data_IF_169885391702
#
_entry.id   IF_169885391702
#
_cell.length_a   1.000
_cell.length_b   1.000
_cell.length_c   1.000
_cell.angle_alpha   90.00
_cell.angle_beta   90.00
_cell.angle_gamma   90.00
#
_symmetry.space_group_name_H-M   'P 1'
#
loop_
_entity.id
_entity.type
_entity.pdbx_description
1 polymer ?
#
# COMPACT_ATOMS: atom_id res chain seq x y z
N UNK A 1 -12.49 -6.27 29.08
CA UNK A 1 -13.29 -5.56 29.61
C UNK A 1 -12.73 -3.59 29.39
N UNK A 2 -13.00 -3.65 28.01
CA UNK A 2 -11.78 -2.34 27.06
C UNK A 2 -12.53 -1.74 25.95
N UNK A 3 -13.73 -1.20 26.39
CA UNK A 3 -15.09 -0.69 25.48
C UNK A 3 -14.72 1.17 26.10
N UNK A 4 -14.58 1.36 27.26
CA UNK A 4 -14.52 2.27 28.03
C UNK A 4 -13.64 2.94 27.55
N UNK A 5 -12.20 2.59 26.82
CA UNK A 5 -10.80 3.72 27.11
C UNK A 5 -10.79 3.97 25.78
N UNK A 6 -11.39 3.40 24.29
CA UNK A 6 -11.32 3.94 23.06
C UNK A 6 -12.00 5.26 23.20
N UNK A 7 -13.65 5.01 23.39
CA UNK A 7 -14.22 6.26 23.44
C UNK A 7 -13.68 7.84 23.95
N UNK A 8 -12.95 7.49 24.93
CA UNK A 8 -12.07 9.20 25.52
C UNK A 8 -11.09 9.69 24.84
N UNK A 9 -10.87 8.60 23.77
CA UNK A 9 -9.53 9.02 23.31
C UNK A 9 -9.81 9.79 21.95
N UNK A 10 -10.90 9.29 20.88
CA UNK A 10 -11.65 9.67 20.16
C UNK A 10 -12.68 11.10 20.50
N UNK A 11 -13.14 11.15 21.66
CA UNK A 11 -13.99 12.99 21.78
C UNK A 11 -12.84 13.63 22.25
N UNK A 12 -11.10 13.40 22.51
CA UNK A 12 -10.57 14.24 23.52
C UNK A 12 -9.76 14.86 21.65
N UNK A 13 -9.57 14.02 20.85
CA UNK A 13 -9.22 14.26 19.71
C UNK A 13 -10.25 14.79 18.23
N UNK A 14 -11.26 14.96 18.90
CA UNK A 14 -11.95 15.40 17.78
C UNK A 14 -12.09 16.98 18.73
N UNK A 15 -12.07 17.25 19.67
CA UNK A 15 -12.51 18.25 20.42
C UNK A 15 -10.92 19.56 19.83
N UNK A 16 -9.46 19.03 20.47
CA UNK A 16 -8.48 19.50 19.89
C UNK A 16 -8.33 19.77 18.28
N UNK A 17 -9.28 18.64 17.71
CA UNK A 17 -9.26 19.25 15.97
C UNK A 17 -10.26 20.15 15.91
N UNK A 18 -10.82 20.26 16.76
CA UNK A 18 -11.93 21.50 16.80
C UNK A 18 -11.27 22.78 16.81
N UNK A 19 -10.66 22.87 18.00
CA UNK A 19 -10.36 23.91 18.53
C UNK A 19 -9.09 24.56 17.39
N UNK A 20 -8.00 23.63 17.36
CA UNK A 20 -7.48 24.18 16.36
C UNK A 20 -7.39 24.46 15.08
N UNK A 21 -8.58 23.64 14.27
CA UNK A 21 -9.33 24.41 13.27
C UNK A 21 -9.93 25.50 12.75
N UNK A 22 -10.83 25.79 14.27
CA UNK A 22 -11.23 27.28 14.52
C UNK A 22 -10.67 28.38 14.99
N UNK A 23 -9.17 28.04 15.56
CA UNK A 23 -7.96 29.38 16.04
C UNK A 23 -7.26 29.67 14.93
N UNK A 24 -6.60 28.30 14.04
CA UNK A 24 -6.26 28.41 12.29
C UNK A 24 -7.13 29.20 11.53
N UNK A 25 -8.78 29.17 11.61
CA UNK A 25 -9.13 29.72 11.03
C UNK A 25 -9.33 31.59 11.15
N UNK A 26 -9.48 31.19 12.18
CA UNK A 26 -9.49 33.23 12.70
C UNK A 26 -8.16 34.03 12.50
N UNK A 27 -7.13 32.43 12.72
CA UNK A 27 -5.77 33.72 12.56
C UNK A 27 -5.52 34.18 11.10
N UNK A 28 -6.20 33.19 10.04
CA UNK A 28 -6.04 32.98 8.50
C UNK A 28 -7.14 34.22 8.17
N UNK A 29 -8.09 34.40 9.17
CA UNK A 29 -9.12 35.31 8.64
C UNK A 29 -8.58 36.75 8.67
N UNK A 30 -7.69 36.68 9.43
CA UNK A 30 -6.66 38.43 9.99
C UNK A 30 -5.58 38.44 9.22
N UNK A 31 -4.88 37.54 8.18
CA UNK A 31 -3.86 37.58 7.10
C UNK A 31 -4.65 37.55 5.43
N UNK A 32 -4.37 39.30 5.45
CA UNK A 32 -4.61 39.60 4.29
C UNK A 32 -4.24 39.62 2.77
N UNK A 33 -2.62 38.84 3.22
CA UNK A 33 -2.29 38.36 1.94
C UNK A 33 -1.86 36.99 1.51
N UNK A 34 -1.86 36.62 0.89
CA UNK A 34 -1.35 34.91 0.68
C UNK A 34 0.32 34.39 1.30
N UNK A 35 1.26 35.53 1.24
CA UNK A 35 2.45 35.05 1.56
C UNK A 35 2.07 35.55 3.65
N UNK A 36 1.30 36.42 3.84
CA UNK A 36 0.84 36.06 5.66
C UNK A 36 0.61 35.16 6.00
N UNK A 37 -1.22 34.57 4.87
CA UNK A 37 -1.53 32.99 5.26
C UNK A 37 -0.59 32.08 4.92
N UNK A 38 0.56 31.83 4.38
CA UNK A 38 1.33 30.89 4.40
C UNK A 38 2.36 31.13 5.69
N UNK A 39 2.87 32.09 6.03
CA UNK A 39 3.32 32.26 7.45
C UNK A 39 2.64 31.74 8.46
N UNK A 40 1.19 32.03 8.44
CA UNK A 40 0.27 31.89 9.34
C UNK A 40 0.38 30.24 9.59
N UNK A 41 0.28 29.29 8.61
CA UNK A 41 0.59 28.70 8.27
C UNK A 41 1.83 27.34 8.90
N UNK A 42 2.45 27.72 8.16
CA UNK A 42 4.02 27.68 8.71
C UNK A 42 3.98 27.95 10.39
N UNK A 43 4.00 28.77 11.41
CA UNK A 43 4.23 29.10 12.64
C UNK A 43 3.17 28.00 12.98
N UNK A 44 1.50 27.62 13.03
CA UNK A 44 1.15 26.44 13.49
C UNK A 44 1.96 25.54 13.44
N UNK A 45 2.31 24.70 12.18
CA UNK A 45 3.10 23.54 11.76
C UNK A 45 4.11 23.48 12.86
N UNK A 46 5.32 24.59 13.08
CA UNK A 46 6.07 24.87 14.08
C UNK A 46 5.66 24.81 15.04
N UNK A 47 4.86 25.50 15.44
CA UNK A 47 4.31 25.18 17.18
C UNK A 47 3.75 23.85 17.43
N UNK A 48 3.14 22.97 16.51
CA UNK A 48 2.79 21.70 16.18
C UNK A 48 3.78 20.41 16.93
N UNK A 49 5.06 21.03 15.54
CA UNK A 49 6.50 20.32 15.82
C UNK A 49 6.79 20.77 16.87
N UNK A 50 7.12 21.58 17.97
CA UNK A 50 7.69 21.61 19.06
C UNK A 50 6.92 20.91 19.88
N UNK A 51 5.14 21.42 20.59
CA UNK A 51 4.62 20.45 21.05
C UNK A 51 4.97 18.47 21.14
N UNK A 52 4.82 18.26 19.61
CA UNK A 52 5.10 16.84 19.59
C UNK A 52 6.83 16.51 19.77
N UNK A 53 7.52 17.46 20.16
CA UNK A 53 8.93 17.39 20.14
C UNK A 53 9.52 16.82 18.88
N UNK A 54 9.89 17.07 17.50
CA UNK A 54 10.56 16.97 15.98
C UNK A 54 10.60 18.06 15.27
N UNK A 55 11.19 17.72 14.74
CA UNK A 55 12.24 18.80 14.23
C UNK A 55 11.05 19.45 12.96
N UNK A 56 10.94 20.83 12.08
CA UNK A 56 9.95 20.79 11.08
C UNK A 56 11.14 20.30 9.94
N UNK A 57 12.46 20.25 9.84
CA UNK A 57 13.51 19.60 8.91
C UNK A 57 13.06 17.92 8.72
N UNK A 58 12.22 16.93 9.72
CA UNK A 58 12.25 15.87 9.72
C UNK A 58 10.82 15.56 8.97
N UNK A 59 10.10 16.55 9.27
CA UNK A 59 8.99 16.75 8.46
C UNK A 59 8.88 16.08 6.65
N UNK A 60 10.09 16.38 5.93
CA UNK A 60 9.91 15.57 4.37
C UNK A 60 10.40 13.89 4.91
N UNK A 61 10.63 13.68 5.31
CA UNK A 61 11.19 12.32 6.24
C UNK A 61 9.90 11.73 6.32
N UNK A 62 8.91 12.36 6.67
CA UNK A 62 7.80 11.62 7.51
C UNK A 62 7.04 11.43 6.20
N UNK A 63 6.80 12.48 5.06
CA UNK A 63 6.03 11.92 3.42
C UNK A 63 6.92 10.67 2.85
N UNK A 64 8.01 10.46 2.95
CA UNK A 64 8.75 9.19 2.55
C UNK A 64 8.30 7.88 3.44
N UNK A 65 7.62 7.80 4.80
CA UNK A 65 7.57 7.28 5.50
C UNK A 65 6.08 6.21 5.24
N UNK A 66 6.05 4.93 5.68
CA UNK A 66 4.42 4.06 5.26
C UNK A 66 3.87 4.75 6.33
N UNK A 67 2.73 4.80 6.09
CA UNK A 67 1.40 4.59 7.29
C UNK A 67 1.02 3.38 7.53
N UNK A 68 1.56 2.40 8.36
CA UNK A 68 0.92 0.99 8.45
C UNK A 68 -0.84 0.73 8.91
N UNK A 69 -1.37 0.54 7.90
CA UNK A 69 -2.74 0.32 8.35
C UNK A 69 -3.34 -0.30 9.99
N UNK A 70 -3.99 -0.71 10.71
CA UNK A 70 -4.87 -1.14 11.30
C UNK A 70 -4.58 -2.69 11.15
N UNK A 71 -5.09 -3.03 10.07
CA UNK A 71 -5.20 -4.14 9.09
C UNK A 71 -4.05 -4.91 9.25
N UNK A 72 -2.89 -4.00 8.29
CA UNK A 72 -1.37 -4.66 8.46
C UNK A 72 -0.61 -5.01 10.07
N UNK A 73 -0.89 -3.87 11.12
CA UNK A 73 -0.19 -4.43 12.05
C UNK A 73 -0.77 -5.56 12.74
N UNK A 74 -2.26 -5.63 12.96
CA UNK A 74 -2.49 -6.99 13.23
C UNK A 74 -2.36 -8.40 12.46
N UNK A 75 -2.11 -8.44 11.15
CA UNK A 75 -1.93 -9.51 10.59
C UNK A 75 -0.30 -9.89 10.70
N UNK A 76 0.76 -8.06 10.68
CA UNK A 76 2.35 -8.84 10.92
C UNK A 76 2.40 -9.79 12.08
N UNK A 77 1.28 -9.38 13.12
CA UNK A 77 1.60 -8.77 14.59
C UNK A 77 1.45 -11.01 14.73
N UNK A 78 0.19 -11.18 13.92
CA UNK A 78 -0.21 -12.92 13.73
C UNK A 78 0.66 -13.42 13.24
N UNK A 79 1.50 -13.21 12.10
CA UNK A 79 2.14 -14.43 11.36
C UNK A 79 3.62 -13.79 12.21
N UNK A 80 4.24 -13.11 12.82
CA UNK A 80 5.25 -13.04 13.85
C UNK A 80 4.82 -14.25 14.66
N UNK A 81 3.53 -14.01 15.82
CA UNK A 81 3.13 -14.78 16.75
C UNK A 81 3.27 -16.39 16.26
N UNK A 82 2.85 -16.30 15.29
CA UNK A 82 2.83 -18.27 14.50
C UNK A 82 4.28 -18.55 14.49
N UNK A 83 4.91 -17.74 14.46
CA UNK A 83 6.89 -18.04 14.47
C UNK A 83 7.07 -18.91 16.24
N UNK A 84 6.33 -18.66 16.96
CA UNK A 84 6.58 -18.91 18.11
C UNK A 84 7.85 -18.29 19.62
N UNK A 85 7.54 -16.82 18.91
CA UNK A 85 8.85 -15.45 19.05
C UNK A 85 8.21 -15.03 20.42
N UNK A 86 8.89 -14.67 21.23
CA UNK A 86 7.86 -13.57 22.56
C UNK A 86 8.45 -12.13 22.36
N UNK A 87 9.11 -11.95 21.80
CA UNK A 87 9.47 -10.87 21.37
C UNK A 87 10.88 -10.23 20.74
N UNK A 88 10.57 -9.49 19.18
CA UNK A 88 12.01 -9.05 18.72
C UNK A 88 11.80 -7.59 18.70
N UNK A 89 12.62 -6.73 19.02
CA UNK A 89 13.04 -5.44 18.64
C UNK A 89 13.18 -4.92 17.41
N UNK A 90 12.79 -5.78 16.68
CA UNK A 90 12.86 -5.37 15.28
C UNK A 90 11.01 -4.88 15.00
N UNK A 91 10.14 -6.12 15.61
CA UNK A 91 8.41 -5.47 15.41
C UNK A 91 8.19 -4.85 16.67
N UNK A 92 8.79 -4.88 17.98
CA UNK A 92 8.45 -3.21 18.90
C UNK A 92 8.79 -2.14 18.32
N UNK A 93 9.92 -2.13 17.44
CA UNK A 93 10.04 -0.83 16.69
C UNK A 93 8.63 -0.21 15.48
N UNK A 94 8.65 -1.39 15.24
CA UNK A 94 7.64 -1.09 13.75
C UNK A 94 5.96 -0.89 14.84
N UNK A 95 5.49 -1.89 15.72
CA UNK A 95 4.05 -1.34 16.55
C UNK A 95 4.34 -0.19 17.51
N UNK A 96 5.65 0.26 17.71
CA UNK A 96 5.70 1.27 18.54
C UNK A 96 5.42 2.74 17.77
N UNK A 97 5.23 2.41 15.82
CA UNK A 97 5.16 3.49 15.44
C UNK A 97 4.22 3.39 14.35
N UNK A 98 3.35 4.96 14.29
CA UNK A 98 2.26 5.28 13.86
C UNK A 98 2.98 5.19 12.03
N UNK A 99 3.91 5.86 11.85
CA UNK A 99 4.84 6.09 10.72
C UNK A 99 6.15 4.98 10.47
N UNK A 100 6.27 4.71 9.49
CA UNK A 100 7.75 3.26 9.46
C UNK A 100 8.41 3.64 8.17
N UNK A 101 9.70 3.68 8.29
CA UNK A 101 11.00 4.15 7.34
C UNK A 101 11.15 2.50 6.49
N UNK A 102 10.86 2.61 5.26
CA UNK A 102 10.93 1.53 4.40
C UNK A 102 12.04 0.52 4.50
N UNK A 103 12.79 1.24 4.72
CA UNK A 103 14.14 0.31 5.37
C UNK A 103 13.77 -0.79 6.60
N UNK A 104 13.14 0.26 7.70
CA UNK A 104 13.21 -1.05 8.65
C UNK A 104 11.91 -1.98 8.48
N UNK A 105 10.86 -1.74 7.74
CA UNK A 105 10.06 -2.53 7.16
C UNK A 105 10.08 -3.30 6.78
N UNK A 106 11.37 -3.28 5.47
CA UNK A 106 12.06 -3.75 4.94
C UNK A 106 13.26 -4.99 5.41
N UNK A 107 13.71 -4.66 6.23
CA UNK A 107 14.46 -5.49 7.58
C UNK A 107 13.71 -6.56 8.06
N UNK A 108 12.40 -6.05 8.81
CA UNK A 108 11.24 -6.85 9.24
C UNK A 108 10.71 -7.77 8.57
N UNK A 109 10.27 -7.85 7.52
CA UNK A 109 9.73 -8.52 6.43
C UNK A 109 10.90 -9.63 6.16
N UNK A 110 12.38 -9.01 5.81
CA UNK A 110 13.20 -10.00 5.58
C UNK A 110 13.44 -11.59 6.40
N UNK A 111 13.87 -10.89 7.56
CA UNK A 111 13.68 -11.82 9.14
C UNK A 111 12.42 -12.76 9.40
N UNK A 112 11.07 -12.46 8.44
CA UNK A 112 9.93 -13.35 8.33
C UNK A 112 10.16 -14.25 7.54
N UNK A 113 10.79 -13.44 5.79
CA UNK A 113 10.69 -14.36 4.79
C UNK A 113 12.04 -15.46 4.70
N UNK A 114 13.47 -14.98 5.91
CA UNK A 114 14.17 -16.10 5.82
C UNK A 114 13.84 -17.47 6.93
N UNK A 115 12.85 -17.15 7.76
CA UNK A 115 12.01 -17.89 8.74
C UNK A 115 10.81 -18.95 7.54
N UNK A 116 10.37 -18.43 7.00
CA UNK A 116 9.24 -19.25 6.58
C UNK A 116 9.44 -19.96 4.98
N UNK A 117 10.59 -18.88 4.42
CA UNK A 117 11.17 -19.98 2.94
C UNK A 117 11.75 -20.99 3.78
N UNK A 118 12.79 -21.25 4.73
CA UNK A 118 13.09 -22.70 5.25
C UNK A 118 11.91 -23.47 5.84
N UNK A 119 10.78 -23.12 6.02
CA UNK A 119 10.26 -24.25 6.52
C UNK A 119 9.25 -24.99 5.03
N UNK A 120 8.81 -24.03 3.92
CA UNK A 120 8.24 -24.92 2.60
C UNK A 120 7.59 -23.24 1.83
N UNK A 121 7.45 -23.46 0.45
CA UNK A 121 6.59 -22.08 0.03
C UNK A 121 5.45 -21.88 0.24
N UNK A 122 4.60 -22.37 0.81
CA UNK A 122 3.14 -22.40 0.81
C UNK A 122 3.03 -21.65 2.65
N UNK A 123 4.52 -21.58 3.13
CA UNK A 123 4.35 -20.58 4.42
C UNK A 123 4.46 -19.30 4.10
N UNK A 124 5.03 -18.78 2.91
CA UNK A 124 4.68 -17.39 2.00
C UNK A 124 3.63 -16.62 2.06
N UNK A 125 2.49 -17.83 1.57
CA UNK A 125 1.56 -16.85 1.48
C UNK A 125 0.75 -15.47 2.39
N UNK A 126 0.98 -15.88 3.53
CA UNK A 126 0.30 -14.93 4.67
C UNK A 126 1.83 -13.55 4.91
N UNK A 127 2.41 -13.96 4.01
CA UNK A 127 3.69 -12.71 3.71
C UNK A 127 3.27 -11.91 2.58
N UNK A 128 2.70 -12.86 1.15
CA UNK A 128 2.34 -12.36 0.30
C UNK A 128 1.06 -11.74 0.14
N UNK A 129 0.41 -12.33 1.33
CA UNK A 129 -1.23 -11.64 1.55
C UNK A 129 -0.55 -10.41 2.26
N UNK A 130 -0.15 -10.19 3.56
CA UNK A 130 0.58 -9.08 3.91
C UNK A 130 0.72 -8.01 3.07
N UNK A 131 1.66 -8.21 2.04
CA UNK A 131 2.62 -7.10 1.25
C UNK A 131 1.21 -7.37 0.28
N UNK A 132 0.22 -7.95 0.00
CA UNK A 132 -0.28 -7.50 -1.51
C UNK A 132 0.62 -7.49 -3.00
N UNK A 133 0.79 -8.80 -2.48
CA UNK A 133 2.13 -9.15 -3.33
C UNK A 133 1.38 -9.91 -5.18
N UNK A 134 1.69 -8.79 -5.71
CA UNK A 134 0.59 -9.31 -7.25
C UNK A 134 1.10 -9.55 -8.31
N UNK A 135 2.10 -10.14 -8.21
CA UNK A 135 3.04 -10.99 -9.21
C UNK A 135 3.62 -10.70 -10.44
N UNK A 136 3.12 -8.65 -10.71
CA UNK A 136 3.64 -7.62 -11.57
C UNK A 136 5.11 -7.36 -11.57
N UNK A 137 5.44 -7.86 -10.33
CA UNK A 137 7.25 -7.41 -10.26
C UNK A 137 7.59 -8.78 -9.76
N UNK A 138 6.99 -9.50 -10.41
CA UNK A 138 7.70 -11.22 -9.29
C UNK A 138 7.07 -11.38 -8.00
N UNK A 139 8.29 -12.53 -7.22
CA UNK A 139 8.02 -13.01 -6.05
C UNK A 139 9.16 -12.13 -5.12
N UNK A 140 9.67 -11.19 -5.63
CA UNK A 140 10.77 -10.75 -4.64
C UNK A 140 9.61 -9.56 -3.57
N UNK A 141 9.38 -10.00 -2.71
CA UNK A 141 8.56 -8.96 -1.56
C UNK A 141 9.24 -8.09 -1.19
N UNK A 142 10.48 -7.59 -1.13
CA UNK A 142 10.96 -6.57 -0.85
C UNK A 142 10.70 -5.39 -1.94
N UNK A 143 10.28 -5.46 -2.88
CA UNK A 143 9.59 -5.12 -3.76
C UNK A 143 8.59 -4.19 -4.02
N UNK A 144 7.66 -5.03 -2.90
CA UNK A 144 6.65 -4.61 -2.35
C UNK A 144 6.11 -3.92 -1.40
N UNK A 145 7.15 -3.81 -0.56
CA UNK A 145 7.35 -2.86 0.29
C UNK A 145 7.38 -0.56 0.11
N UNK A 146 7.45 -0.71 -0.92
CA UNK A 146 7.52 0.44 -1.50
C UNK A 146 5.93 0.93 -1.84
N UNK A 147 5.19 -0.05 -1.85
CA UNK A 147 4.04 -0.12 -2.48
C UNK A 147 2.68 0.57 -1.68
N UNK A 148 3.30 0.06 0.03
CA UNK A 148 2.74 0.57 1.27
C UNK A 148 2.42 1.97 1.41
N UNK A 149 3.31 2.91 0.91
CA UNK A 149 3.15 4.26 0.41
C UNK A 149 1.83 4.83 -0.24
N UNK A 150 0.80 5.08 0.73
CA UNK A 150 -0.61 5.12 0.36
C UNK A 150 -0.49 6.88 -0.28
N UNK A 151 0.25 6.79 -1.41
CA UNK A 151 0.24 8.34 -1.90
C UNK A 151 -1.30 8.59 -2.91
N UNK A 152 -1.91 7.67 -3.18
CA UNK A 152 -3.36 7.40 -4.27
C UNK A 152 -4.44 6.81 -3.39
N UNK A 153 -5.42 6.81 -3.51
CA UNK A 153 -6.69 6.16 -2.99
C UNK A 153 -6.33 4.78 -3.78
N UNK A 154 -5.89 4.95 -5.17
CA UNK A 154 -6.45 3.67 -5.79
C UNK A 154 -5.44 2.72 -5.78
N UNK A 155 -4.54 3.02 -5.23
CA UNK A 155 -3.12 2.28 -4.70
C UNK A 155 -3.48 1.31 -3.35
N UNK A 156 -3.94 2.18 -2.64
CA UNK A 156 -4.39 1.12 -1.06
C UNK A 156 -5.96 0.54 -1.64
N UNK A 157 -6.42 0.73 -2.28
CA UNK A 157 -8.14 0.25 -3.03
C UNK A 157 -7.53 -1.38 -3.55
N UNK A 158 -6.48 -1.33 -4.14
CA UNK A 158 -5.71 -2.44 -5.23
C UNK A 158 -5.13 -3.17 -4.23
N UNK A 159 -4.22 -2.72 -3.44
CA UNK A 159 -3.81 -3.73 -2.33
C UNK A 159 -4.81 -4.17 -1.53
N UNK A 160 -5.60 -3.26 -1.20
CA UNK A 160 -7.03 -4.43 -0.04
C UNK A 160 -7.41 -5.21 -0.98
N UNK A 161 -7.68 -5.09 -2.03
CA UNK A 161 -8.28 -6.18 -2.92
C UNK A 161 -7.62 -7.41 -3.35
N UNK A 162 -6.43 -7.17 -3.57
CA UNK A 162 -5.47 -8.14 -3.54
C UNK A 162 -5.12 -9.27 -2.55
N UNK A 163 -4.89 -8.38 -1.29
CA UNK A 163 -4.92 -9.09 0.19
C UNK A 163 -6.26 -9.91 0.20
N UNK A 164 -7.93 -9.46 -0.31
CA UNK A 164 -8.78 -10.09 0.25
C UNK A 164 -8.89 -11.57 -1.31
N UNK A 165 -8.24 -11.53 -2.05
CA UNK A 165 -7.47 -12.29 -3.38
C UNK A 165 -7.04 -13.88 -2.58
N UNK A 166 -5.96 -13.16 -1.88
CA UNK A 166 -5.12 -14.63 -0.90
C UNK A 166 -5.63 -15.15 -0.33
N UNK A 167 -7.49 -15.01 0.06
CA UNK A 167 -8.30 -16.07 0.48
C UNK A 167 -8.37 -17.15 -0.33
N UNK A 168 -7.96 -17.36 -1.32
CA UNK A 168 -8.58 -18.15 -2.42
C UNK A 168 -7.48 -18.50 -3.09
N UNK A 169 -6.36 -17.88 -3.27
CA UNK A 169 -5.01 -18.43 -4.05
C UNK A 169 -4.06 -18.25 -3.09
N UNK A 170 -2.87 -19.39 -3.29
CA UNK A 170 -1.73 -19.49 -3.26
C UNK A 170 -0.92 -18.78 -3.61
N UNK A 171 -0.61 -18.57 -4.46
CA UNK A 171 0.38 -18.32 -5.21
C UNK A 171 0.62 -16.39 -6.21
N UNK A 172 1.86 -15.75 -6.23
CA UNK A 172 1.48 -14.34 -6.62
C UNK A 172 1.31 -14.60 -8.06
N UNK A 173 1.56 -16.09 -8.79
CA UNK A 173 1.40 -15.86 -10.00
C UNK A 173 0.29 -16.33 -10.53
N UNK A 174 -1.00 -17.05 -9.26
CA UNK A 174 -2.11 -17.09 -9.72
C UNK A 174 -2.79 -15.96 -9.24
N UNK A 175 -2.41 -15.03 -8.43
CA UNK A 175 -3.08 -13.40 -8.44
C UNK A 175 -3.66 -12.63 -10.51
N UNK A 176 -1.76 -13.11 -10.68
CA UNK A 176 -1.33 -12.30 -11.58
C UNK A 176 -2.26 -12.68 -12.96
N UNK A 177 -2.54 -14.35 -12.77
CA UNK A 177 -3.65 -14.15 -13.73
C UNK A 177 -4.90 -13.70 -13.43
N UNK A 178 -5.44 -14.25 -12.26
CA UNK A 178 -7.01 -13.05 -12.07
C UNK A 178 -6.74 -11.36 -12.37
N UNK A 179 -5.66 -10.65 -12.02
CA UNK A 179 -5.94 -9.58 -12.21
C UNK A 179 -5.37 -9.30 -14.41
N UNK A 180 -4.89 -9.98 -14.65
CA UNK A 180 -5.11 -10.00 -16.29
C UNK A 180 -6.12 -10.29 -16.88
N UNK A 181 -6.75 -10.97 -16.06
CA UNK A 181 -8.28 -11.52 -16.53
C UNK A 181 -9.14 -10.12 -16.55
N UNK A 182 -8.95 -9.76 -15.26
CA UNK A 182 -9.88 -8.61 -14.93
C UNK A 182 -8.98 -7.41 -15.74
N UNK A 183 -8.08 -6.96 -16.13
CA UNK A 183 -7.84 -6.02 -17.07
C UNK A 183 -8.15 -6.71 -18.79
N UNK A 184 -9.04 -8.05 -18.90
CA UNK A 184 -8.42 -8.27 -20.13
C UNK A 184 -7.15 -8.39 -21.01
N UNK A 185 -6.20 -8.51 -20.36
CA UNK A 185 -5.18 -9.10 -20.97
C UNK A 185 -4.82 -10.02 -21.29
N UNK A 186 -5.67 -11.21 -20.60
CA UNK A 186 -5.75 -12.62 -21.05
C UNK A 186 -6.94 -12.93 -21.19
N UNK A 187 -7.34 -13.96 -22.19
CA UNK A 187 -8.64 -14.85 -21.48
C UNK A 187 -8.23 -15.67 -21.04
N UNK A 188 -9.62 -16.03 -19.68
CA UNK A 188 -9.42 -17.10 -18.48
C UNK A 188 -11.03 -17.53 -18.29
N UNK A 189 -10.85 -18.30 -17.67
CA UNK A 189 -12.10 -19.04 -17.41
C UNK A 189 -12.84 -18.54 -15.28
N UNK A 190 -11.44 -18.40 -14.79
CA UNK A 190 -11.79 -17.67 -13.99
C UNK A 190 -12.60 -16.31 -13.39
N UNK A 191 -14.18 -16.39 -13.63
CA UNK A 191 -15.07 -15.30 -13.81
C UNK A 191 -15.27 -14.50 -12.15
N UNK A 192 -15.00 -16.06 -11.34
CA UNK A 192 -15.79 -15.84 -9.87
C UNK A 192 -14.71 -14.78 -9.31
N UNK A 193 -13.72 -15.10 -9.14
CA UNK A 193 -12.30 -14.18 -8.74
C UNK A 193 -12.09 -12.89 -9.63
N UNK A 194 -12.24 -12.53 -10.81
CA UNK A 194 -12.21 -11.82 -11.34
C UNK A 194 -13.17 -10.85 -11.14
N UNK A 195 -14.80 -10.90 -10.32
CA UNK A 195 -15.94 -10.48 -10.44
C UNK A 195 -15.63 -10.00 -9.13
N UNK A 196 -15.06 -10.75 -8.42
CA UNK A 196 -15.03 -10.12 -6.74
C UNK A 196 -13.77 -8.77 -6.76
N UNK A 197 -12.43 -9.21 -7.92
CA UNK A 197 -11.73 -7.93 -7.60
C UNK A 197 -12.15 -6.72 -7.88
N UNK A 198 -12.80 -6.80 -8.99
CA UNK A 198 -13.81 -5.59 -10.11
C UNK A 198 -14.58 -5.03 -8.92
N UNK A 199 -15.52 -5.67 -8.26
CA UNK A 199 -16.32 -4.84 -7.36
C UNK A 199 -15.78 -4.54 -6.20
N UNK A 200 -14.39 -4.92 -5.71
CA UNK A 200 -13.53 -4.52 -4.69
C UNK A 200 -12.85 -3.27 -5.07
N UNK A 201 -12.18 -2.92 -6.45
CA UNK A 201 -12.17 -2.30 -6.85
C UNK A 201 -12.75 -0.65 -7.47
N UNK A 202 -13.95 -1.14 -7.78
CA UNK A 202 -14.91 -0.27 -8.66
C UNK A 202 -14.53 0.26 -9.42
N UNK A 203 -14.84 1.70 -8.96
CA UNK A 203 -14.67 3.52 -10.35
C UNK A 203 -12.94 3.57 -10.46
N UNK A 204 -11.96 2.41 -9.54
CA UNK A 204 -10.62 2.79 -9.49
C UNK A 204 -9.85 1.95 -10.85
N UNK A 205 -11.01 1.29 -11.39
CA UNK A 205 -10.28 0.13 -12.03
C UNK A 205 -9.29 0.62 -13.02
N UNK A 206 -9.69 1.78 -13.48
CA UNK A 206 -9.07 2.44 -14.99
C UNK A 206 -7.44 3.02 -14.57
N UNK A 207 -7.31 3.62 -13.58
CA UNK A 207 -6.42 4.21 -12.88
C UNK A 207 -5.77 3.47 -12.36
N UNK A 208 -5.55 2.02 -11.44
CA UNK A 208 -5.03 0.91 -11.50
C UNK A 208 -4.51 -0.13 -12.68
N UNK A 209 -5.25 -0.22 -13.82
CA UNK A 209 -4.56 -0.76 -14.84
C UNK A 209 -3.56 0.26 -15.31
N UNK A 210 -3.75 1.32 -15.38
CA UNK A 210 -2.79 2.68 -16.38
C UNK A 210 -1.21 2.14 -15.33
N UNK A 211 -1.89 2.21 -13.70
CA UNK A 211 -0.52 2.28 -13.15
C UNK A 211 0.20 0.55 -13.18
N UNK A 212 -0.32 -0.34 -13.18
CA UNK A 212 0.06 -1.43 -13.81
C UNK A 212 0.86 -1.90 -14.73
N UNK A 213 0.07 -1.04 -15.63
CA UNK A 213 0.56 -0.92 -16.73
C UNK A 213 2.06 -0.47 -17.07
N UNK A 214 2.11 0.77 -16.38
CA UNK A 214 3.62 1.58 -16.51
C UNK A 214 4.52 0.32 -15.79
N UNK A 215 4.11 0.07 -14.55
CA UNK A 215 5.12 -1.11 -13.91
C UNK A 215 5.28 -2.19 -14.95
N UNK A 216 4.42 -2.68 -15.48
CA UNK A 216 4.63 -3.52 -16.74
C UNK A 216 6.05 -3.76 -17.30
N UNK A 217 6.27 -2.01 -18.25
CA UNK A 217 6.36 -1.79 -19.21
C UNK A 217 7.67 -1.02 -18.80
N UNK A 218 8.10 -0.41 -17.06
CA UNK A 218 9.48 -0.49 -16.56
C UNK A 218 9.67 -1.36 -16.52
N UNK A 219 9.50 -2.77 -15.78
CA UNK A 219 10.06 -4.07 -15.43
C UNK A 219 10.72 -4.65 -16.77
N UNK A 220 10.03 -4.74 -17.87
CA UNK A 220 10.36 -4.93 -19.36
C UNK A 220 11.39 -4.55 -19.66
N UNK A 221 11.88 -3.04 -19.42
CA UNK A 221 13.16 -2.19 -19.82
C UNK A 221 13.90 -2.61 -19.08
N UNK A 222 13.74 -2.52 -17.76
CA UNK A 222 15.03 -3.17 -16.94
C UNK A 222 15.69 -4.55 -17.66
N UNK A 223 14.48 -5.94 -17.64
CA UNK A 223 14.64 -7.21 -17.85
C UNK A 223 15.37 -7.24 -19.18
N UNK A 224 14.84 -6.52 -20.72
CA UNK A 224 15.55 -6.45 -21.96
C UNK A 224 17.05 -6.03 -22.04
N UNK A 225 17.95 -5.53 -21.49
CA UNK A 225 19.21 -5.32 -21.13
C UNK A 225 19.97 -6.50 -20.87
N UNK A 226 19.52 -7.68 -19.92
CA UNK A 226 20.06 -9.30 -19.63
C UNK A 226 19.21 -9.96 -20.48
N UNK A 227 19.44 -10.30 -21.49
CA UNK A 227 18.99 -11.61 -21.65
C UNK A 227 18.80 -12.92 -20.77
N UNK A 228 17.73 -13.24 -20.01
CA UNK A 228 17.35 -14.22 -19.43
C UNK A 228 16.39 -15.29 -20.54
N UNK A 229 16.32 -16.64 -20.84
CA UNK A 229 15.98 -17.11 -21.52
C UNK A 229 13.87 -17.55 -20.94
N UNK A 230 13.16 -16.63 -21.03
CA UNK A 230 12.13 -16.49 -20.16
C UNK A 230 10.90 -17.59 -22.05
N UNK A 231 10.27 -17.73 -21.28
CA UNK A 231 8.55 -18.82 -21.87
C UNK A 231 7.97 -17.10 -22.79
N UNK A 232 7.93 -17.89 -24.07
CA UNK A 232 6.97 -16.91 -24.57
C UNK A 232 5.66 -16.65 -24.19
N UNK A 233 5.00 -15.08 -23.41
CA UNK A 233 3.81 -14.80 -23.35
C UNK A 233 3.63 -14.14 -24.40
N UNK A 234 2.37 -14.57 -25.47
CA UNK A 234 2.20 -13.80 -26.79
C UNK A 234 1.88 -12.10 -26.14
N UNK A 235 2.25 -11.33 -27.14
CA UNK A 235 1.87 -9.77 -26.72
C UNK A 235 0.19 -9.98 -26.95
N UNK A 236 -0.30 -9.28 -26.19
CA UNK A 236 -2.10 -8.83 -26.57
C UNK A 236 -2.01 -8.00 -27.88
N UNK A 237 -2.94 -8.47 -28.82
CA UNK A 237 -3.29 -7.19 -29.98
C UNK A 237 -4.42 -6.66 -29.50
N UNK A 238 -4.31 -5.50 -30.24
CA UNK A 238 -5.62 -4.28 -29.77
C UNK A 238 -6.03 -4.58 -31.10
N UNK A 239 -7.24 -5.11 -30.75
CA UNK A 239 -8.49 -4.86 -32.09
C UNK A 239 -9.31 -3.97 -32.08
N UNK A 240 -8.82 -3.18 -32.69
CA UNK A 240 -9.18 -1.91 -33.01
C UNK A 240 -10.33 -2.20 -34.03
N UNK A 241 -11.68 -1.94 -32.95
CA UNK A 241 -12.71 -2.05 -33.21
C UNK A 241 -13.58 -0.24 -33.75
N UNK A 242 -12.89 0.50 -35.22
CA UNK A 242 -13.45 0.84 -35.69
C UNK A 242 -14.61 0.60 -36.93
N UNK A 243 -15.86 0.11 -36.66
CA UNK A 243 -16.80 -0.30 -37.92
C UNK A 243 -17.11 1.18 -38.36
N UNK A 244 -16.98 1.04 -40.22
CA UNK A 244 -17.69 2.00 -40.50
C UNK A 244 -18.08 1.02 -41.74
N UNK A 245 -19.18 0.40 -41.40
CA UNK A 245 -20.31 0.32 -42.98
C UNK A 245 -20.38 1.33 -43.92
N UNK A 246 -20.31 1.36 -44.90
CA UNK A 246 -21.14 1.82 -46.36
C UNK A 246 -20.74 1.44 -47.63
N UNK A 247 -21.45 0.97 -48.27
CA UNK A 247 -21.91 0.11 -49.67
C UNK A 247 -21.09 -0.77 -50.54
#
# INVERSE_FOLDING_TARGET
MDRVSQAGSDSESSELRRVVLQTLSEELQKASNCTSRFTVCLRVLQQICDIINISLHQLPDLKNMIQLDANFVQNLTMIWKAQGLESNDELEKILAKDYVKPIDLSRCIASLVRREAKKSPSHMKPIYQLLAVDGFLGDDVKRYVEYLKYQEEYKKVHLEAVRKLYRHVETPDDILNVLCNAFGWKPNDEEILKLEYLKDVGYFLEDIMRWKQEQYDEEKKKTGGKKRKRVKVEEPSFVDSSSSDND
#
